data_IF_421321713169
#
_entry.id   IF_421321713169
#
_cell.length_a   1.000
_cell.length_b   1.000
_cell.length_c   1.000
_cell.angle_alpha   90.00
_cell.angle_beta   90.00
_cell.angle_gamma   90.00
#
_symmetry.space_group_name_H-M   'P 1'
#
loop_
_entity.id
_entity.type
_entity.pdbx_description
1 polymer ?
#
# COMPACT_ATOMS: atom_id res chain seq x y z
N UNK A 1 3.31 -25.25 -16.54
CA UNK A 1 3.17 -25.31 -15.06
C UNK A 1 1.97 -23.66 -15.79
N UNK A 2 0.85 -23.77 -15.06
CA UNK A 2 0.47 -22.52 -15.05
C UNK A 2 0.98 -21.43 -13.86
N UNK A 3 1.56 -20.21 -14.49
CA UNK A 3 1.48 -19.52 -13.67
C UNK A 3 0.64 -18.99 -12.86
N UNK A 4 0.21 -19.32 -12.24
CA UNK A 4 -0.90 -18.85 -10.94
C UNK A 4 -1.26 -17.40 -11.02
N UNK A 5 -2.09 -16.58 -11.33
CA UNK A 5 -2.39 -15.38 -11.16
C UNK A 5 -2.92 -15.85 -9.85
N UNK A 6 -1.94 -15.71 -8.95
CA UNK A 6 -2.36 -15.16 -7.11
C UNK A 6 -2.74 -13.61 -7.76
N UNK A 7 -4.04 -13.61 -7.28
CA UNK A 7 -4.98 -11.95 -7.21
C UNK A 7 -3.65 -11.31 -6.70
N UNK A 8 -3.52 -10.27 -7.84
CA UNK A 8 -2.18 -9.60 -7.34
C UNK A 8 -2.65 -8.95 -5.97
N UNK A 9 -2.11 -8.66 -5.18
CA UNK A 9 -2.00 -8.01 -3.66
C UNK A 9 -1.93 -6.78 -3.45
N UNK A 10 -1.28 -6.31 -4.88
CA UNK A 10 -1.46 -5.12 -5.23
C UNK A 10 -2.17 -4.64 -6.72
N UNK A 11 -3.22 -3.96 -6.46
CA UNK A 11 -4.35 -3.44 -8.03
C UNK A 11 -3.63 -2.72 -8.58
N UNK A 12 -3.91 -3.03 -9.92
CA UNK A 12 -3.09 -1.99 -11.31
C UNK A 12 -3.01 -0.53 -11.01
N UNK A 13 -4.48 -0.14 -10.11
CA UNK A 13 -4.13 1.70 -10.12
C UNK A 13 -3.57 1.42 -8.54
N UNK A 14 -3.15 1.21 -8.02
CA UNK A 14 -1.81 0.96 -6.58
C UNK A 14 -0.15 1.33 -7.13
N UNK A 15 -0.16 -0.09 -8.14
CA UNK A 15 0.82 0.07 -9.05
C UNK A 15 0.98 1.64 -10.11
N UNK A 16 -0.11 2.14 -10.47
CA UNK A 16 0.40 3.01 -10.65
C UNK A 16 0.66 4.54 -10.07
N UNK A 17 0.05 4.49 -8.84
CA UNK A 17 0.35 5.17 -7.86
C UNK A 17 2.11 5.32 -7.48
N UNK A 18 2.41 4.34 -7.25
CA UNK A 18 3.67 3.79 -6.75
C UNK A 18 4.50 4.43 -8.13
N UNK A 19 4.05 4.10 -9.42
CA UNK A 19 5.56 4.63 -10.42
C UNK A 19 5.13 5.84 -10.56
N UNK A 20 4.17 6.64 -10.09
CA UNK A 20 4.05 8.25 -10.11
C UNK A 20 4.44 8.74 -9.21
N UNK A 21 4.97 8.20 -8.24
CA UNK A 21 5.34 8.84 -6.64
C UNK A 21 6.72 8.46 -6.15
N UNK A 22 7.22 7.17 -7.08
CA UNK A 22 8.64 6.49 -6.96
C UNK A 22 8.79 6.89 -8.28
N UNK A 23 9.52 7.84 -9.29
CA UNK A 23 9.67 7.78 -10.79
C UNK A 23 11.44 6.84 -10.76
N UNK A 24 12.17 6.69 -10.12
CA UNK A 24 12.77 5.76 -9.86
C UNK A 24 12.38 4.36 -10.29
N UNK A 25 13.08 3.51 -11.08
CA UNK A 25 12.36 2.34 -11.27
C UNK A 25 13.26 1.08 -9.99
N UNK A 26 14.24 1.47 -9.95
CA UNK A 26 14.52 0.64 -8.44
C UNK A 26 13.63 1.12 -7.38
N UNK A 27 13.66 2.09 -7.45
CA UNK A 27 13.06 2.15 -5.88
C UNK A 27 11.33 1.91 -5.75
N UNK A 28 10.73 1.86 -6.87
CA UNK A 28 9.02 1.48 -7.20
C UNK A 28 9.39 0.13 -7.19
N UNK A 29 10.22 -0.65 -8.09
CA UNK A 29 10.45 -2.30 -7.95
C UNK A 29 10.62 -2.02 -6.43
N UNK A 30 11.36 -2.30 -5.79
CA UNK A 30 11.33 -2.19 -4.30
C UNK A 30 10.41 -1.79 -3.79
N UNK A 31 9.39 -1.23 -3.93
CA UNK A 31 8.80 -0.37 -2.80
C UNK A 31 7.03 -1.95 -3.15
N UNK A 32 6.86 -2.01 -4.17
CA UNK A 32 5.97 -3.15 -4.63
C UNK A 32 6.28 -4.10 -4.26
N UNK A 33 7.71 -4.86 -4.53
CA UNK A 33 8.44 -6.05 -3.46
C UNK A 33 8.10 -5.82 -1.88
N UNK A 34 8.01 -5.08 -1.31
CA UNK A 34 7.95 -4.44 0.42
C UNK A 34 6.39 -4.35 0.58
N UNK A 35 5.77 -3.65 -0.55
CA UNK A 35 4.44 -4.00 -0.15
C UNK A 35 3.37 -5.79 -0.39
N UNK A 36 4.50 -6.36 -1.28
CA UNK A 36 3.80 -7.61 -1.19
C UNK A 36 4.10 -8.62 -0.34
N UNK A 37 5.26 -8.29 0.42
CA UNK A 37 5.54 -8.90 1.53
C UNK A 37 4.76 -8.22 2.60
N UNK A 38 4.66 -7.24 2.63
CA UNK A 38 3.62 -6.56 4.10
C UNK A 38 1.84 -7.34 3.96
N UNK A 39 1.56 -7.42 2.72
CA UNK A 39 0.27 -7.96 2.30
C UNK A 39 0.10 -9.40 3.01
N UNK A 40 0.88 -10.31 2.98
CA UNK A 40 1.53 -11.30 2.71
C UNK A 40 1.66 -11.72 4.53
N UNK A 41 1.88 -11.04 5.22
CA UNK A 41 2.20 -10.90 6.46
C UNK A 41 0.82 -10.14 7.39
N UNK A 42 0.01 -9.67 6.73
CA UNK A 42 -0.98 -9.09 7.19
C UNK A 42 -2.06 -9.48 6.24
N UNK A 43 -2.43 -10.60 5.71
CA UNK A 43 -3.38 -10.94 5.56
C UNK A 43 -4.21 -12.29 6.15
N UNK A 44 -3.74 -12.21 7.75
CA UNK A 44 -4.55 -12.81 9.08
C UNK A 44 -5.38 -11.81 9.68
N UNK A 45 -5.21 -10.48 9.24
CA UNK A 45 -5.48 -9.35 9.58
C UNK A 45 -7.33 -8.81 9.25
N UNK A 46 -7.61 -9.89 8.80
CA UNK A 46 -8.92 -10.20 8.19
C UNK A 46 -9.48 -8.67 7.51
N UNK A 47 -8.52 -7.70 7.30
CA UNK A 47 -8.69 -5.96 6.45
C UNK A 47 -8.38 -6.17 5.54
N UNK A 48 -8.84 -5.77 4.80
CA UNK A 48 -8.60 -5.32 2.79
C UNK A 48 -7.23 -4.74 2.64
N UNK A 49 -6.14 -6.02 1.99
CA UNK A 49 -4.82 -5.67 1.65
C UNK A 49 -4.88 -4.26 1.11
N UNK A 50 -5.48 -4.22 0.07
CA UNK A 50 -5.82 -2.77 -0.56
C UNK A 50 -5.77 -1.40 -0.05
N UNK A 51 -6.68 -1.72 1.36
CA UNK A 51 -6.36 -0.75 2.18
C UNK A 51 -5.39 -0.26 3.04
N UNK A 52 -4.60 -1.05 3.60
CA UNK A 52 -3.57 -1.07 4.73
C UNK A 52 -2.27 -0.58 3.47
N UNK A 53 -2.33 -1.38 2.46
CA UNK A 53 -1.04 -0.95 1.05
C UNK A 53 -1.09 0.14 0.75
N UNK A 54 -2.34 0.74 0.44
CA UNK A 54 -2.59 2.42 -0.16
C UNK A 54 -2.13 3.46 1.46
N UNK A 55 -2.82 2.90 2.57
CA UNK A 55 -2.33 3.41 3.77
C UNK A 55 -0.96 3.98 3.80
N UNK A 56 -0.19 2.93 3.46
CA UNK A 56 1.58 2.72 3.68
C UNK A 56 2.06 3.20 2.27
N UNK A 57 1.58 3.60 1.10
CA UNK A 57 1.51 4.92 -0.14
C UNK A 57 1.59 5.82 -0.16
N UNK A 58 0.11 6.18 0.69
CA UNK A 58 -0.15 7.91 1.07
C UNK A 58 0.89 8.05 2.04
N UNK A 59 1.26 7.40 3.23
CA UNK A 59 2.15 8.05 4.48
C UNK A 59 3.55 8.57 3.23
N UNK A 60 3.68 7.38 2.94
CA UNK A 60 4.94 7.44 2.43
C UNK A 60 5.11 8.64 1.17
N UNK A 61 4.04 9.19 0.49
CA UNK A 61 4.33 10.61 -0.17
C UNK A 61 5.89 10.54 -0.87
N UNK A 62 5.81 9.43 -2.04
CA UNK A 62 7.16 9.39 -2.68
C UNK A 62 8.42 9.58 -2.21
N UNK A 63 8.60 9.39 -0.82
CA UNK A 63 9.65 9.15 0.14
C UNK A 63 9.99 7.91 0.72
N UNK A 64 11.41 7.27 0.56
CA UNK A 64 11.70 5.94 0.63
C UNK A 64 11.79 5.70 2.13
N UNK A 65 12.02 6.71 2.75
CA UNK A 65 12.51 6.68 4.07
C UNK A 65 11.08 6.55 4.91
N UNK A 66 10.28 7.33 4.62
CA UNK A 66 8.93 7.25 5.32
C UNK A 66 7.67 6.16 4.41
N UNK A 67 7.97 5.47 3.47
CA UNK A 67 7.16 4.45 3.32
C UNK A 67 8.05 2.98 4.16
N UNK A 68 9.22 3.10 4.09
CA UNK A 68 9.90 2.24 5.89
C UNK A 68 9.55 2.57 6.86
N UNK A 69 9.29 3.50 7.19
CA UNK A 69 8.88 3.93 8.40
C UNK A 69 7.12 3.89 8.97
N UNK A 70 6.48 3.55 7.60
CA UNK A 70 4.89 2.96 7.22
C UNK A 70 5.02 1.61 7.76
N UNK A 71 5.65 0.89 6.43
CA UNK A 71 5.96 -0.37 6.53
C UNK A 71 6.09 -1.01 8.16
N UNK A 72 7.05 -0.51 8.75
CA UNK A 72 7.02 -0.68 10.43
C UNK A 72 6.08 -0.56 11.48
N UNK A 73 5.15 0.64 11.28
CA UNK A 73 4.31 0.71 11.94
C UNK A 73 3.22 0.20 11.48
N UNK A 74 3.18 -0.48 10.06
CA UNK A 74 1.58 -1.16 9.56
C UNK A 74 2.07 -2.68 10.47
N UNK A 75 3.35 -3.22 10.50
CA UNK A 75 3.76 -4.73 11.36
C UNK A 75 3.70 -4.75 12.94
N UNK A 76 3.52 -3.15 13.47
CA UNK A 76 3.25 -3.02 14.92
C UNK A 76 2.17 -2.80 15.21
N UNK A 77 1.51 -1.79 14.69
CA UNK A 77 -0.19 -1.65 14.61
C UNK A 77 -0.89 -0.95 13.03
N UNK A 78 -1.39 -2.21 12.83
CA UNK A 78 -1.89 -2.00 11.46
C UNK A 78 -2.73 -0.67 11.32
N UNK A 79 -3.65 -0.35 12.87
CA UNK A 79 -4.79 0.33 12.82
C UNK A 79 -4.31 1.92 12.91
N UNK A 80 -2.99 1.88 13.61
CA UNK A 80 -2.38 3.45 13.31
C UNK A 80 -1.85 3.99 12.02
N UNK A 81 -1.48 2.80 11.42
CA UNK A 81 -1.17 2.58 9.85
C UNK A 81 -2.70 3.28 9.13
N UNK A 82 -3.42 2.78 9.17
CA UNK A 82 -4.91 3.51 8.08
C UNK A 82 -5.02 4.76 9.32
N UNK A 83 -5.00 4.70 10.57
CA UNK A 83 -5.55 6.35 11.11
C UNK A 83 -4.28 7.48 10.43
N UNK A 84 -2.98 7.05 10.38
CA UNK A 84 -1.80 8.07 9.79
C UNK A 84 -2.08 8.04 8.42
N UNK A 85 -2.47 7.25 7.60
CA UNK A 85 -2.90 7.01 6.34
C UNK A 85 -4.19 8.14 5.42
N UNK A 86 -4.86 8.22 6.65
CA UNK A 86 -6.55 8.94 6.08
C UNK A 86 -7.11 7.95 5.92
N UNK A 87 -7.35 6.43 6.25
CA UNK A 87 -7.93 5.54 5.75
C UNK A 87 -8.82 4.54 7.00
N UNK A 88 -8.52 5.68 8.34
CA UNK A 88 -8.99 4.81 9.37
C UNK A 88 -10.79 4.84 9.87
N UNK A 89 -10.64 5.83 9.27
CA UNK A 89 -12.40 6.34 8.97
C UNK A 89 -13.64 5.13 8.38
N UNK A 90 -15.06 5.37 8.42
CA UNK A 90 -15.66 4.97 7.74
C UNK A 90 -15.64 4.92 6.31
N UNK A 91 -15.23 6.60 6.10
CA UNK A 91 -15.15 6.95 4.40
C UNK A 91 -14.30 6.33 4.03
N UNK A 92 -13.27 5.50 4.32
CA UNK A 92 -12.03 5.00 3.70
C UNK A 92 -12.05 4.41 2.54
N UNK A 93 -13.83 4.14 1.77
CA UNK A 93 -13.58 3.31 0.24
C UNK A 93 -13.39 4.83 -0.66
N UNK A 94 -14.25 6.12 -0.24
CA UNK A 94 -13.82 7.12 -1.11
C UNK A 94 -12.73 7.94 -0.89
N UNK A 95 -11.92 7.93 0.21
CA UNK A 95 -10.73 8.47 0.36
C UNK A 95 -9.59 7.44 -0.73
N UNK A 96 -9.71 5.88 -0.30
CA UNK A 96 -9.09 5.29 -1.11
C UNK A 96 -9.42 5.55 -2.90
N UNK A 97 -10.37 5.71 -3.23
CA UNK A 97 -10.74 6.13 -4.67
C UNK A 97 -10.24 7.42 -5.13
N UNK A 98 -10.42 8.75 -4.10
CA UNK A 98 -9.63 9.33 -4.37
C UNK A 98 -8.06 9.89 -4.38
N UNK A 99 -7.50 8.77 -3.72
CA UNK A 99 -5.74 8.49 -3.79
C UNK A 99 -6.15 7.46 -4.99
N UNK A 100 -6.44 6.83 -5.14
CA UNK A 100 -6.02 5.84 -6.39
C UNK A 100 -6.64 6.28 -7.70
N UNK A 101 -7.77 7.28 -7.72
CA UNK A 101 -7.81 7.78 -8.83
C UNK A 101 -6.63 8.46 -9.95
N UNK A 102 -6.71 8.04 -11.17
CA UNK A 102 -6.09 8.73 -11.92
C UNK A 102 -6.42 10.47 -12.31
N UNK A 103 -5.50 10.96 -11.76
CA UNK A 103 -5.46 12.44 -12.01
C UNK A 103 -4.63 13.20 -13.02
#
# INVERSE_FOLDING_TARGET
MGDGVAEEPISARLHKRIHRDFPDPGAAKGIVGALRALAAELERSQESPERLLTAAVVIADGDVNRFRSAVRLARTDWRDLLVAGGLGHEDWPQVLDEELSPR
#
